data_IF_093102795648
#
_entry.id   IF_093102795648
#
_cell.length_a   1.000
_cell.length_b   1.000
_cell.length_c   1.000
_cell.angle_alpha   90.00
_cell.angle_beta   90.00
_cell.angle_gamma   90.00
#
_symmetry.space_group_name_H-M   'P 1'
#
loop_
_entity.id
_entity.type
_entity.pdbx_description
1 polymer ?
#
# COMPACT_ATOMS: atom_id res chain seq x y z
N UNK A 1 -34.77 -25.67 -71.78
CA UNK A 1 -34.64 -25.77 -69.97
C UNK A 1 -33.05 -26.23 -70.46
N UNK A 2 -31.79 -26.04 -70.83
CA UNK A 2 -30.50 -26.54 -70.65
C UNK A 2 -29.64 -25.29 -70.82
N UNK A 3 -29.46 -24.38 -71.09
CA UNK A 3 -28.84 -22.87 -71.28
C UNK A 3 -28.45 -22.22 -69.77
N UNK A 4 -29.56 -22.34 -69.17
CA UNK A 4 -29.66 -21.32 -67.66
C UNK A 4 -28.85 -22.36 -66.55
N UNK A 5 -29.34 -23.50 -66.41
CA UNK A 5 -28.18 -25.01 -65.26
C UNK A 5 -27.02 -24.90 -65.50
N UNK A 6 -26.12 -24.52 -66.90
CA UNK A 6 -24.56 -24.42 -67.37
C UNK A 6 -24.42 -23.43 -66.84
N UNK A 7 -24.71 -22.16 -66.71
CA UNK A 7 -23.96 -20.42 -66.32
C UNK A 7 -24.16 -20.52 -64.76
N UNK A 8 -25.25 -21.09 -64.28
CA UNK A 8 -25.05 -21.00 -62.85
C UNK A 8 -23.86 -21.76 -61.87
N UNK A 9 -23.83 -23.40 -62.72
CA UNK A 9 -22.65 -23.71 -62.33
C UNK A 9 -21.20 -23.51 -62.33
N UNK A 10 -20.79 -22.58 -63.60
CA UNK A 10 -19.94 -21.64 -63.80
C UNK A 10 -19.43 -20.64 -62.58
N UNK A 11 -20.43 -19.82 -62.66
CA UNK A 11 -21.11 -18.69 -61.36
C UNK A 11 -20.63 -19.69 -60.37
N UNK A 12 -20.79 -20.43 -60.27
CA UNK A 12 -20.04 -20.80 -58.45
C UNK A 12 -18.89 -21.86 -58.44
N UNK A 13 -18.13 -22.09 -59.08
CA UNK A 13 -17.39 -22.59 -60.07
C UNK A 13 -16.01 -20.86 -59.64
N UNK A 14 -15.82 -20.16 -60.25
CA UNK A 14 -15.28 -18.77 -60.40
C UNK A 14 -15.92 -18.08 -58.91
N UNK A 15 -16.87 -18.26 -58.20
CA UNK A 15 -16.78 -17.57 -57.09
C UNK A 15 -16.08 -18.17 -55.74
N UNK A 16 -16.41 -19.90 -56.00
CA UNK A 16 -15.55 -20.52 -54.69
C UNK A 16 -13.74 -20.52 -55.10
N UNK A 17 -13.15 -20.12 -56.57
CA UNK A 17 -11.99 -19.95 -57.07
C UNK A 17 -11.43 -19.00 -56.42
N UNK A 18 -12.08 -17.96 -56.75
CA UNK A 18 -12.22 -16.31 -55.66
C UNK A 18 -11.84 -16.23 -54.67
N UNK A 19 -12.90 -16.81 -53.83
CA UNK A 19 -13.10 -17.17 -52.52
C UNK A 19 -11.36 -17.43 -51.80
N UNK A 20 -11.02 -19.24 -52.49
CA UNK A 20 -10.11 -19.62 -52.69
C UNK A 20 -8.78 -19.32 -52.42
N UNK A 21 -8.42 -18.41 -53.55
CA UNK A 21 -7.82 -17.67 -53.87
C UNK A 21 -7.41 -16.26 -52.80
N UNK A 22 -8.52 -15.84 -52.58
CA UNK A 22 -8.27 -14.77 -51.30
C UNK A 22 -7.74 -14.86 -49.62
N UNK A 23 -8.18 -16.23 -49.44
CA UNK A 23 -8.21 -17.28 -48.70
C UNK A 23 -6.58 -17.07 -48.47
N UNK A 24 -6.10 -18.30 -49.52
CA UNK A 24 -4.27 -18.55 -50.19
C UNK A 24 -3.83 -17.31 -49.89
N UNK A 25 -3.95 -15.96 -50.49
CA UNK A 25 -3.35 -14.95 -50.75
C UNK A 25 -3.51 -14.51 -49.17
N UNK A 26 -4.53 -14.32 -48.80
CA UNK A 26 -4.51 -13.59 -47.03
C UNK A 26 -3.68 -14.74 -46.05
N UNK A 27 -3.98 -15.98 -46.15
CA UNK A 27 -2.77 -17.11 -45.31
C UNK A 27 -1.48 -16.70 -45.84
N UNK A 28 -0.97 -17.12 -46.98
CA UNK A 28 0.16 -16.55 -47.04
C UNK A 28 0.58 -15.42 -46.88
N UNK A 29 -0.27 -14.44 -47.00
CA UNK A 29 0.31 -12.11 -46.38
C UNK A 29 -0.08 -12.42 -45.28
N UNK A 30 -0.47 -13.06 -44.45
CA UNK A 30 -0.15 -13.44 -42.94
C UNK A 30 0.31 -13.85 -42.59
N UNK A 31 0.78 -15.50 -42.98
CA UNK A 31 1.96 -15.99 -43.04
C UNK A 31 3.47 -15.35 -42.81
N UNK A 32 3.74 -15.07 -44.38
CA UNK A 32 5.53 -14.09 -43.89
C UNK A 32 5.14 -12.68 -43.36
N UNK A 33 4.35 -12.07 -43.06
CA UNK A 33 3.88 -11.17 -41.96
C UNK A 33 4.70 -11.47 -40.63
N UNK A 34 3.79 -12.57 -40.44
CA UNK A 34 4.38 -13.04 -38.98
C UNK A 34 5.48 -13.84 -38.48
N UNK A 35 6.65 -14.54 -39.95
CA UNK A 35 7.32 -14.55 -40.38
C UNK A 35 8.42 -13.72 -40.39
N UNK A 36 8.45 -12.46 -40.55
CA UNK A 36 9.09 -11.23 -40.52
C UNK A 36 9.19 -10.65 -39.14
N UNK A 37 7.97 -10.55 -38.53
CA UNK A 37 7.92 -9.68 -37.18
C UNK A 37 8.90 -10.70 -35.95
N UNK A 38 9.67 -9.76 -35.51
CA UNK A 38 10.36 -10.45 -34.16
C UNK A 38 9.16 -10.85 -33.14
N UNK A 39 9.73 -11.96 -33.32
CA UNK A 39 8.49 -12.89 -31.81
C UNK A 39 8.33 -11.66 -30.23
N UNK A 40 7.11 -11.81 -30.13
CA UNK A 40 7.09 -10.95 -28.41
C UNK A 40 7.77 -11.07 -27.62
N UNK A 41 7.86 -10.10 -26.63
CA UNK A 41 8.78 -9.70 -25.37
C UNK A 41 7.83 -11.01 -24.75
N UNK A 42 9.12 -11.75 -24.28
CA UNK A 42 9.16 -12.98 -22.89
C UNK A 42 8.75 -11.77 -21.53
N UNK A 43 7.36 -12.96 -21.10
CA UNK A 43 6.83 -12.19 -20.12
C UNK A 43 8.44 -12.01 -18.91
N UNK A 44 8.24 -10.76 -18.33
CA UNK A 44 9.64 -10.90 -16.89
C UNK A 44 9.67 -11.67 -16.39
N UNK A 45 10.76 -11.91 -15.61
CA UNK A 45 11.77 -13.08 -14.71
C UNK A 45 12.04 -12.00 -13.49
N UNK A 46 11.20 -12.41 -12.29
CA UNK A 46 11.38 -11.89 -11.21
C UNK A 46 12.33 -12.40 -10.41
N UNK A 47 12.97 -11.75 -9.39
CA UNK A 47 13.89 -12.24 -8.34
C UNK A 47 13.60 -13.30 -7.51
N UNK A 48 13.98 -13.91 -7.22
CA UNK A 48 13.31 -14.81 -6.00
C UNK A 48 13.16 -14.16 -4.36
N UNK A 49 11.75 -14.20 -4.28
CA UNK A 49 11.32 -13.25 -3.34
C UNK A 49 11.69 -13.76 -1.63
N UNK A 50 12.60 -12.78 -1.18
CA UNK A 50 13.52 -13.26 0.21
C UNK A 50 12.45 -13.83 0.95
N UNK A 51 12.89 -15.13 2.19
CA UNK A 51 12.43 -14.82 3.23
C UNK A 51 12.27 -14.05 4.46
N UNK A 52 11.33 -13.84 5.33
CA UNK A 52 11.15 -12.76 6.62
C UNK A 52 10.77 -13.95 7.59
N UNK A 53 11.54 -13.47 8.52
CA UNK A 53 11.25 -13.74 10.12
C UNK A 53 10.12 -13.40 10.59
N UNK A 54 9.21 -12.27 9.88
CA UNK A 54 7.73 -11.68 10.58
C UNK A 54 6.86 -13.23 10.83
N UNK A 55 5.95 -12.71 11.81
CA UNK A 55 4.74 -14.46 11.86
C UNK A 55 4.19 -13.65 10.89
N UNK A 56 3.34 -12.58 10.24
CA UNK A 56 2.65 -11.60 9.49
C UNK A 56 3.00 -10.62 8.69
N UNK A 57 3.27 -10.62 7.52
CA UNK A 57 4.00 -9.40 6.76
C UNK A 57 2.88 -9.34 5.52
N UNK A 58 2.96 -8.45 4.49
CA UNK A 58 2.30 -8.21 3.71
C UNK A 58 3.84 -6.60 2.97
N UNK A 59 3.87 -7.04 1.58
CA UNK A 59 4.18 -6.16 0.47
C UNK A 59 3.29 -5.52 -0.06
N UNK A 60 2.68 -4.25 -0.50
CA UNK A 60 1.62 -3.70 -1.04
C UNK A 60 2.72 -2.37 -2.11
N UNK A 61 2.28 -2.70 -3.32
CA UNK A 61 2.33 -1.39 -4.35
C UNK A 61 1.35 -0.24 -3.77
N UNK A 62 1.79 1.08 -3.18
CA UNK A 62 1.05 2.54 -2.77
C UNK A 62 -0.03 2.95 -3.49
N UNK A 63 1.24 3.01 -4.95
CA UNK A 63 0.01 3.59 -5.73
C UNK A 63 -1.09 2.85 -6.16
N UNK A 64 -1.04 1.06 -6.65
CA UNK A 64 -2.34 0.62 -7.02
C UNK A 64 -2.91 -0.03 -5.75
N UNK A 65 -2.16 -0.11 -5.11
CA UNK A 65 -2.83 -1.31 -3.29
C UNK A 65 -2.33 -2.87 -4.28
N UNK A 66 -1.89 -3.13 -5.48
CA UNK A 66 -1.45 -4.43 -5.17
C UNK A 66 -0.78 -5.02 -4.31
N UNK A 67 -1.28 -6.25 -3.83
CA UNK A 67 -0.29 -6.89 -2.74
C UNK A 67 1.05 -7.71 -3.44
N UNK A 68 2.02 -7.39 -3.81
CA UNK A 68 3.44 -7.81 -4.33
C UNK A 68 3.72 -9.48 -3.72
N UNK A 69 3.65 -9.38 -2.57
CA UNK A 69 3.98 -10.35 -1.75
C UNK A 69 3.45 -10.35 -0.21
N UNK A 70 3.34 -11.65 0.27
CA UNK A 70 2.75 -11.68 1.50
C UNK A 70 2.84 -12.93 2.28
N UNK A 71 3.16 -13.15 3.63
CA UNK A 71 3.20 -14.26 4.74
C UNK A 71 2.06 -14.00 5.71
N UNK A 72 1.35 -15.29 5.70
CA UNK A 72 0.39 -14.91 6.63
C UNK A 72 -0.60 -13.48 6.38
N UNK A 73 -0.87 -13.51 5.68
CA UNK A 73 -1.06 -11.57 5.94
C UNK A 73 -2.34 -11.05 5.88
N UNK A 74 -3.45 -12.11 6.35
CA UNK A 74 -5.02 -12.21 6.46
C UNK A 74 -4.90 -12.52 8.19
N UNK A 75 -4.07 -12.92 8.64
CA UNK A 75 -3.54 -13.70 9.98
C UNK A 75 -3.89 -12.28 10.80
N UNK A 76 -4.72 -12.64 11.86
CA UNK A 76 -5.33 -11.95 13.08
C UNK A 76 -4.21 -11.45 14.21
N UNK A 77 -4.13 -10.17 14.02
CA UNK A 77 -2.37 -10.04 14.90
C UNK A 77 -2.75 -8.88 16.16
N UNK A 78 -2.26 -8.28 16.91
CA UNK A 78 -1.93 -7.23 17.80
C UNK A 78 -1.60 -6.14 16.85
N UNK A 79 -1.53 -4.97 16.70
CA UNK A 79 -1.47 -4.01 15.93
C UNK A 79 -0.46 -3.51 16.68
N UNK A 80 -0.10 -3.29 17.71
CA UNK A 80 0.70 -2.16 19.04
C UNK A 80 0.72 -0.87 18.10
N UNK A 81 1.16 -0.49 18.66
CA UNK A 81 1.75 1.27 18.18
C UNK A 81 1.38 1.49 16.21
N UNK A 82 1.29 0.68 15.49
CA UNK A 82 0.86 0.77 14.26
C UNK A 82 -0.67 1.36 14.53
N UNK A 83 -1.48 1.36 14.99
CA UNK A 83 -2.84 1.81 15.02
C UNK A 83 -2.60 3.37 15.38
N UNK A 84 -1.85 3.63 15.87
CA UNK A 84 -1.44 5.56 15.47
C UNK A 84 -1.54 5.75 14.22
N UNK A 85 -1.34 5.18 13.60
CA UNK A 85 -1.61 5.73 12.23
C UNK A 85 -2.92 5.65 11.15
N UNK A 86 -3.79 5.19 11.97
CA UNK A 86 -5.50 4.87 11.75
C UNK A 86 -5.89 6.56 12.43
N UNK A 87 -5.10 6.50 14.34
CA UNK A 87 -5.61 7.82 15.16
C UNK A 87 -4.93 8.89 13.75
N UNK A 88 -3.83 9.07 14.00
CA UNK A 88 -3.46 10.26 12.89
C UNK A 88 -4.09 10.76 11.59
N UNK A 89 -4.42 9.63 10.84
CA UNK A 89 -5.10 10.37 9.42
C UNK A 89 -6.49 10.84 10.07
N UNK A 90 -7.11 9.94 11.51
CA UNK A 90 -8.65 10.65 11.63
C UNK A 90 -8.02 11.86 11.89
N UNK A 91 -7.53 12.62 12.86
CA UNK A 91 -6.74 13.28 13.53
C UNK A 91 -6.55 14.63 11.93
N UNK A 92 -6.26 14.33 11.28
CA UNK A 92 -5.56 15.07 10.62
C UNK A 92 -6.64 15.39 9.50
N UNK A 93 -8.01 14.96 9.22
CA UNK A 93 -9.17 14.69 8.40
C UNK A 93 -10.34 15.68 9.32
N UNK A 94 -10.53 15.05 10.40
CA UNK A 94 -12.06 15.43 11.06
C UNK A 94 -11.77 16.41 12.04
N UNK A 95 -10.39 16.30 12.24
CA UNK A 95 -9.29 17.00 13.48
C UNK A 95 -9.22 18.34 13.19
N UNK A 96 -9.10 18.85 11.76
CA UNK A 96 -8.48 19.62 10.60
C UNK A 96 -8.73 21.43 11.05
N UNK A 97 -9.75 21.55 11.66
CA UNK A 97 -10.01 23.03 12.25
C UNK A 97 -9.89 23.08 13.55
N UNK A 98 -9.06 22.31 13.93
CA UNK A 98 -8.46 21.68 15.77
C UNK A 98 -7.40 21.97 15.79
N UNK A 99 -6.28 21.65 14.65
CA UNK A 99 -4.90 21.78 14.53
C UNK A 99 -4.71 22.64 15.58
N UNK A 100 -4.59 24.29 15.24
CA UNK A 100 -4.15 24.73 15.91
C UNK A 100 -4.53 25.12 17.45
N UNK A 101 -5.95 24.62 17.59
CA UNK A 101 -6.46 24.64 19.20
C UNK A 101 -5.32 23.74 20.21
N UNK A 102 -5.91 24.21 21.36
CA UNK A 102 -5.22 23.11 22.21
C UNK A 102 -6.03 22.13 22.72
N UNK A 103 -5.09 20.87 22.90
CA UNK A 103 -5.66 19.63 23.23
C UNK A 103 -6.85 19.81 24.24
N UNK A 104 -6.96 18.56 24.31
CA UNK A 104 -7.80 18.08 25.88
C UNK A 104 -6.77 17.23 26.76
N UNK A 105 -6.48 17.66 27.84
CA UNK A 105 -5.45 16.76 28.26
C UNK A 105 -6.30 16.38 29.41
N UNK A 106 -6.41 14.99 29.46
CA UNK A 106 -7.13 14.58 30.78
C UNK A 106 -6.50 13.29 32.14
N UNK A 107 -6.75 13.22 33.01
CA UNK A 107 -6.70 12.44 33.82
C UNK A 107 -6.12 11.07 33.12
N UNK A 108 -7.37 10.72 31.98
CA UNK A 108 -7.40 9.53 30.98
C UNK A 108 -5.84 9.53 30.46
N UNK A 109 -6.08 10.47 29.88
CA UNK A 109 -4.65 10.58 28.81
C UNK A 109 -3.22 10.67 29.42
N UNK A 110 -3.06 11.37 30.58
CA UNK A 110 -1.81 11.65 31.66
C UNK A 110 -1.75 10.25 32.15
N UNK A 111 -2.60 9.55 32.68
CA UNK A 111 -2.41 8.13 33.11
C UNK A 111 -2.16 6.99 32.29
N UNK A 112 -1.63 7.33 30.98
CA UNK A 112 -1.19 5.71 30.15
C UNK A 112 -0.34 5.42 30.89
N UNK A 113 -0.05 3.65 30.27
CA UNK A 113 0.91 2.87 30.72
C UNK A 113 2.01 2.92 28.91
N UNK A 114 3.05 2.24 29.26
CA UNK A 114 4.04 2.54 28.37
C UNK A 114 4.28 3.71 27.92
N UNK A 115 5.14 4.14 26.29
CA UNK A 115 5.64 5.28 25.68
C UNK A 115 4.44 6.19 26.03
N UNK A 116 5.47 7.61 26.92
CA UNK A 116 4.57 8.98 26.37
C UNK A 116 5.53 9.95 26.15
N UNK A 117 4.71 10.91 26.57
CA UNK A 117 5.63 12.10 25.69
C UNK A 117 5.74 13.35 26.89
N UNK A 118 4.94 12.80 28.44
CA UNK A 118 4.80 13.10 29.25
C UNK A 118 3.50 14.49 29.61
N UNK A 119 2.70 14.47 29.01
CA UNK A 119 1.19 15.49 29.13
C UNK A 119 1.35 15.57 30.60
N UNK A 120 0.99 17.38 30.38
CA UNK A 120 0.75 17.83 31.66
C UNK A 120 -0.44 18.67 31.93
N UNK A 121 -1.59 18.73 32.51
CA UNK A 121 -2.20 19.87 32.33
C UNK A 121 -2.28 21.15 32.45
N UNK A 122 -1.21 21.74 33.07
CA UNK A 122 -0.50 22.84 33.21
C UNK A 122 0.62 23.65 32.26
N UNK A 123 0.78 22.35 31.34
CA UNK A 123 1.61 22.70 30.07
C UNK A 123 0.74 22.51 29.06
N UNK A 124 -0.65 23.35 28.59
CA UNK A 124 -1.15 23.40 27.12
C UNK A 124 -0.38 23.44 25.83
N UNK A 125 -0.88 22.30 24.85
CA UNK A 125 -0.26 22.22 24.10
C UNK A 125 -0.99 21.95 22.51
N UNK A 126 -0.92 22.13 21.72
CA UNK A 126 -1.84 22.15 20.74
C UNK A 126 -1.94 20.88 19.60
N UNK A 127 -3.44 20.02 19.23
CA UNK A 127 -3.42 18.94 18.41
C UNK A 127 -2.38 18.78 17.46
N UNK A 128 -2.05 19.77 16.47
CA UNK A 128 -0.65 19.11 15.15
C UNK A 128 0.32 19.19 16.39
N UNK A 129 0.60 19.48 17.13
CA UNK A 129 1.93 19.23 18.30
C UNK A 129 1.61 18.09 18.94
N UNK A 130 0.90 17.35 19.14
CA UNK A 130 0.64 16.15 19.90
C UNK A 130 0.89 15.17 18.65
N UNK A 131 0.56 15.49 17.57
CA UNK A 131 0.50 14.37 16.51
C UNK A 131 2.50 13.55 15.93
N UNK A 132 2.87 15.23 16.28
CA UNK A 132 4.01 14.98 16.31
C UNK A 132 4.54 13.90 17.67
N UNK A 133 4.13 14.45 18.33
CA UNK A 133 4.86 13.48 20.09
C UNK A 133 4.21 11.89 19.90
N UNK A 134 2.99 11.83 19.10
CA UNK A 134 2.73 10.03 19.06
C UNK A 134 3.14 9.54 17.77
N UNK A 135 3.38 10.18 16.61
CA UNK A 135 3.81 9.35 15.78
C UNK A 135 5.28 9.26 15.87
N UNK A 136 6.02 10.27 16.20
CA UNK A 136 7.50 9.92 15.96
C UNK A 136 8.33 9.29 17.35
N UNK A 137 7.83 9.85 18.85
CA UNK A 137 7.85 9.25 20.05
C UNK A 137 6.79 7.91 19.90
N UNK A 138 5.86 7.56 19.48
CA UNK A 138 4.94 6.91 20.15
C UNK A 138 4.18 7.09 21.60
N UNK A 139 3.90 8.23 21.58
CA UNK A 139 2.99 8.70 23.19
C UNK A 139 1.65 8.09 23.29
N UNK A 140 1.35 7.31 23.89
CA UNK A 140 0.08 6.51 24.33
C UNK A 140 -0.42 7.77 25.14
N UNK A 141 -0.52 8.74 25.83
CA UNK A 141 -0.92 9.74 26.56
C UNK A 141 -1.14 10.83 25.20
N UNK A 142 -0.40 11.04 24.20
CA UNK A 142 -0.53 11.90 23.45
C UNK A 142 -1.86 11.03 21.99
N UNK A 143 -1.80 9.95 22.09
CA UNK A 143 -2.87 9.03 21.56
C UNK A 143 -4.20 9.60 21.98
N UNK A 144 -4.32 9.14 23.15
CA UNK A 144 -5.47 9.28 24.19
C UNK A 144 -6.29 10.86 23.89
N UNK A 145 -5.19 11.50 24.36
CA UNK A 145 -5.39 13.67 24.47
C UNK A 145 -5.61 13.88 23.33
N UNK A 146 -5.02 13.24 21.53
CA UNK A 146 -5.29 13.42 20.29
C UNK A 146 -7.06 12.44 20.07
N UNK A 147 -7.10 12.04 20.76
CA UNK A 147 -8.77 10.98 20.42
C UNK A 147 -9.93 11.75 21.42
N UNK A 148 -9.59 12.46 22.62
CA UNK A 148 -10.64 12.95 23.10
C UNK A 148 -10.85 14.34 22.55
N UNK A 149 -9.83 15.20 22.17
CA UNK A 149 -9.80 16.46 21.15
C UNK A 149 -11.04 16.17 20.26
N UNK A 150 -10.68 15.05 19.29
CA UNK A 150 -11.16 15.13 17.85
C UNK A 150 -12.35 14.25 18.00
N UNK A 151 -12.70 13.64 19.08
CA UNK A 151 -13.66 12.32 18.85
C UNK A 151 -14.71 13.15 19.65
N UNK A 152 -14.94 14.52 20.73
CA UNK A 152 -15.08 15.00 21.42
C UNK A 152 -15.41 14.15 22.95
N UNK A 153 -15.37 12.69 22.89
CA UNK A 153 -15.23 11.67 24.29
C UNK A 153 -14.35 10.64 23.26
N UNK A 154 -13.68 9.71 24.50
CA UNK A 154 -12.89 8.69 24.24
C UNK A 154 -13.37 7.48 23.41
N UNK A 155 -14.49 7.25 23.72
CA UNK A 155 -15.66 6.36 22.84
C UNK A 155 -15.99 6.74 21.55
N UNK A 156 -16.49 8.14 21.46
CA UNK A 156 -16.84 8.58 20.07
C UNK A 156 -15.23 8.31 18.87
N UNK A 157 -14.51 8.75 19.56
CA UNK A 157 -12.95 8.40 18.72
C UNK A 157 -13.17 6.81 18.16
N UNK A 158 -13.12 6.31 19.25
CA UNK A 158 -13.02 4.67 18.98
C UNK A 158 -14.24 3.82 17.96
N UNK A 159 -15.28 5.02 17.84
CA UNK A 159 -16.44 4.68 16.73
C UNK A 159 -16.14 5.45 15.42
N UNK A 160 -15.59 6.37 15.63
CA UNK A 160 -15.09 6.77 14.61
C UNK A 160 -13.62 6.39 13.68
N UNK A 161 -12.67 5.25 14.52
CA UNK A 161 -11.52 4.46 13.95
C UNK A 161 -11.77 2.98 13.45
N UNK A 162 -12.91 2.54 14.20
CA UNK A 162 -13.58 1.55 13.75
C UNK A 162 -14.70 1.65 11.88
N UNK A 163 -14.85 2.45 12.06
CA UNK A 163 -15.96 3.37 10.73
C UNK A 163 -14.78 3.79 9.90
N UNK A 164 -13.73 4.32 10.31
CA UNK A 164 -12.87 4.45 8.93
C UNK A 164 -12.41 3.91 8.53
N UNK A 165 -11.95 2.48 9.57
CA UNK A 165 -11.47 1.35 9.13
C UNK A 165 -12.22 0.69 8.15
N UNK A 166 -13.53 0.08 8.31
CA UNK A 166 -14.32 -0.21 7.06
C UNK A 166 -14.38 0.65 6.10
N UNK A 167 -14.45 1.84 5.92
CA UNK A 167 -14.52 2.80 4.61
C UNK A 167 -13.06 2.65 3.97
N UNK A 168 -12.16 2.42 4.52
CA UNK A 168 -11.11 2.18 3.69
C UNK A 168 -11.03 0.68 3.34
N UNK A 169 -11.74 -0.31 3.86
CA UNK A 169 -11.63 -1.39 3.51
C UNK A 169 -10.93 -2.43 3.68
N UNK A 170 -10.62 -1.81 4.91
CA UNK A 170 -9.83 -3.37 6.20
C UNK A 170 -10.78 -3.19 7.26
N UNK A 171 -11.93 -4.38 7.02
CA UNK A 171 -12.90 -4.72 7.54
C UNK A 171 -12.41 -6.22 8.58
N UNK A 172 -11.20 -7.03 8.28
CA UNK A 172 -10.91 -8.04 9.15
C UNK A 172 -10.33 -7.17 10.71
N UNK A 173 -10.13 -6.01 10.72
CA UNK A 173 -9.63 -4.70 11.32
C UNK A 173 -10.67 -4.91 12.54
N UNK A 174 -10.38 -4.93 14.09
CA UNK A 174 -10.97 -4.08 15.00
C UNK A 174 -10.38 -3.08 16.16
N UNK A 175 -10.38 -1.81 16.18
CA UNK A 175 -10.31 -0.97 17.03
C UNK A 175 -10.54 -1.04 18.52
N UNK A 176 -9.90 -0.71 19.84
CA UNK A 176 -10.99 -0.81 21.07
C UNK A 176 -10.12 0.59 21.65
N UNK A 177 -8.98 0.79 21.49
CA UNK A 177 -7.79 1.89 21.98
C UNK A 177 -7.53 3.05 20.49
N UNK A 178 -6.62 4.13 21.19
CA UNK A 178 -6.34 4.75 19.93
C UNK A 178 -4.22 4.63 20.04
N UNK A 179 -3.75 3.98 20.84
CA UNK A 179 -2.97 3.82 21.17
C UNK A 179 -2.19 2.86 20.63
N UNK A 180 -2.89 1.10 20.75
CA UNK A 180 -2.45 0.33 20.10
C UNK A 180 -1.89 -0.68 21.67
N UNK A 181 -2.35 -0.46 22.70
CA UNK A 181 -2.23 -1.16 23.78
C UNK A 181 -2.95 -2.51 23.77
N UNK A 182 -2.46 -3.65 24.33
CA UNK A 182 -2.97 -4.77 24.29
C UNK A 182 -4.40 -5.04 25.02
N UNK A 183 -5.25 -5.34 23.96
CA UNK A 183 -6.78 -5.71 24.19
C UNK A 183 -7.41 -6.86 23.55
N UNK A 184 -7.94 -7.61 24.19
CA UNK A 184 -8.76 -8.83 22.74
C UNK A 184 -9.54 -8.43 21.84
N UNK A 185 -9.81 -7.30 21.93
CA UNK A 185 -10.89 -6.44 21.13
C UNK A 185 -10.25 -5.79 20.18
N UNK A 186 -8.89 -5.53 20.27
CA UNK A 186 -7.77 -4.79 19.53
C UNK A 186 -6.94 -5.75 18.55
N UNK A 187 -7.57 -5.73 17.40
CA UNK A 187 -7.04 -6.64 16.34
C UNK A 187 -6.86 -6.08 14.94
N UNK A 188 -5.78 -6.60 14.22
CA UNK A 188 -6.09 -6.14 12.22
C UNK A 188 -5.14 -7.40 11.50
N UNK A 189 -4.97 -7.31 10.62
CA UNK A 189 -3.86 -8.08 9.69
C UNK A 189 -3.26 -7.24 9.19
N UNK A 190 -2.18 -7.80 8.74
CA UNK A 190 -0.98 -7.09 7.86
C UNK A 190 -1.24 -6.37 6.60
N UNK A 191 -2.56 -7.00 6.02
CA UNK A 191 -2.80 -6.07 4.56
C UNK A 191 -4.15 -5.14 5.13
N UNK A 192 -4.73 -5.08 5.88
CA UNK A 192 -5.78 -4.50 6.66
C UNK A 192 -4.58 -2.82 6.76
N UNK A 193 -3.83 -3.03 7.39
CA UNK A 193 -2.62 -1.60 7.87
C UNK A 193 -1.79 -1.62 6.81
N UNK A 194 -1.72 -2.51 5.88
CA UNK A 194 -1.21 -1.84 4.64
C UNK A 194 -2.28 -0.81 3.94
N UNK A 195 -3.34 -1.35 3.55
CA UNK A 195 -4.62 -0.77 3.21
C UNK A 195 -4.56 0.72 4.22
N UNK A 196 -4.76 1.27 5.62
CA UNK A 196 -5.10 2.21 6.07
C UNK A 196 -3.33 2.93 5.82
N UNK A 197 -2.33 2.17 5.51
CA UNK A 197 -1.02 2.88 5.30
C UNK A 197 -1.27 3.57 4.21
N UNK A 198 -1.72 2.88 3.17
CA UNK A 198 -1.74 3.32 1.51
C UNK A 198 -2.67 4.27 1.97
N UNK A 199 -3.79 4.63 2.18
CA UNK A 199 -4.37 5.68 2.79
C UNK A 199 -3.78 6.87 3.30
N UNK A 200 -3.51 6.85 4.58
CA UNK A 200 -3.07 7.72 5.36
C UNK A 200 -1.86 8.47 4.69
N UNK A 201 -0.85 7.37 3.74
CA UNK A 201 0.06 8.41 2.64
C UNK A 201 -0.15 8.84 1.35
N UNK A 202 -1.52 8.89 1.44
CA UNK A 202 -2.46 10.12 0.19
C UNK A 202 -2.38 10.99 1.27
N UNK A 203 -2.42 11.56 1.93
CA UNK A 203 -2.26 12.79 2.73
C UNK A 203 -1.46 13.15 3.01
N UNK A 204 -1.09 14.56 2.35
CA UNK A 204 0.53 14.98 2.23
C UNK A 204 0.90 15.64 3.73
N UNK A 205 -0.11 16.19 5.03
CA UNK A 205 0.07 16.68 6.29
C UNK A 205 0.94 15.55 6.89
N UNK A 206 0.11 14.26 7.00
CA UNK A 206 0.78 12.77 7.29
C UNK A 206 2.01 12.28 7.11
N UNK A 207 2.22 12.07 5.47
CA UNK A 207 3.48 12.28 4.65
C UNK A 207 4.82 12.93 5.27
N UNK A 208 4.11 14.22 5.96
CA UNK A 208 4.99 15.12 6.40
C UNK A 208 5.46 14.63 7.96
N UNK A 209 4.49 14.33 8.40
CA UNK A 209 4.85 14.15 10.35
C UNK A 209 5.54 12.57 9.99
N UNK A 210 5.07 11.26 9.60
CA UNK A 210 6.21 10.55 9.35
C UNK A 210 7.34 10.37 8.68
N UNK A 211 8.03 11.31 7.91
CA UNK A 211 9.51 11.21 7.58
C UNK A 211 9.50 12.08 8.53
N UNK A 212 9.55 12.79 9.36
CA UNK A 212 10.50 13.97 9.96
C UNK A 212 11.33 12.67 10.99
N UNK A 213 12.25 13.44 11.23
CA UNK A 213 13.81 12.21 12.03
C UNK A 213 13.22 12.75 13.48
N UNK A 214 13.48 14.41 13.65
CA UNK A 214 13.42 15.28 14.42
C UNK A 214 12.54 16.32 14.08
N UNK A 215 11.34 16.67 15.33
CA UNK A 215 10.80 17.80 15.51
C UNK A 215 11.30 18.27 16.76
N UNK A 216 10.39 20.19 16.53
CA UNK A 216 10.68 20.98 17.98
C UNK A 216 9.50 20.49 18.42
N UNK A 217 8.79 20.02 19.01
CA UNK A 217 7.60 19.94 19.71
C UNK A 217 7.18 20.88 20.55
N UNK A 218 6.27 21.91 20.51
CA UNK A 218 6.31 23.29 21.01
C UNK A 218 5.16 23.45 22.43
N UNK A 219 5.37 23.94 23.15
CA UNK A 219 4.12 24.09 24.33
C UNK A 219 3.78 25.58 24.05
N UNK A 220 2.53 25.49 24.29
CA UNK A 220 2.10 27.25 24.43
C UNK A 220 2.90 28.35 25.51
N UNK A 221 3.48 27.44 26.45
CA UNK A 221 4.52 28.37 27.03
C UNK A 221 5.70 28.89 26.76
N UNK A 222 6.13 28.46 25.23
CA UNK A 222 7.34 28.89 24.15
C UNK A 222 8.26 27.61 24.61
N UNK A 223 8.21 26.76 25.50
CA UNK A 223 9.10 25.78 25.66
C UNK A 223 8.76 24.61 24.89
N UNK A 224 10.00 24.33 24.14
CA UNK A 224 10.22 23.35 23.54
C UNK A 224 10.85 21.61 23.34
N UNK A 225 10.90 20.92 23.33
CA UNK A 225 11.13 19.48 23.38
C UNK A 225 11.58 19.48 21.89
N UNK A 226 12.78 18.49 21.55
CA UNK A 226 13.10 17.53 20.11
C UNK A 226 12.41 16.23 20.41
N UNK A 227 11.90 15.92 19.75
CA UNK A 227 11.00 14.37 19.44
C UNK A 227 12.14 13.96 18.18
N UNK A 228 12.64 12.88 18.56
CA UNK A 228 12.89 11.78 17.67
C UNK A 228 12.64 10.59 17.40
N UNK A 229 12.24 10.65 16.07
CA UNK A 229 11.72 9.67 15.25
C UNK A 229 12.07 8.08 15.57
N UNK A 230 11.15 7.20 16.47
CA UNK A 230 11.32 5.98 16.78
C UNK A 230 12.04 4.83 15.23
N UNK A 231 11.34 5.03 14.78
CA UNK A 231 11.83 4.66 13.41
C UNK A 231 13.07 4.34 12.55
N UNK A 232 14.04 3.60 13.16
CA UNK A 232 15.04 3.76 11.96
C UNK A 232 15.08 3.60 10.94
N UNK A 233 14.02 3.16 10.23
CA UNK A 233 14.50 2.84 9.13
C UNK A 233 14.33 3.83 7.85
N UNK A 234 13.74 5.38 8.77
CA UNK A 234 14.53 6.60 8.11
C UNK A 234 16.06 6.69 8.61
N UNK A 235 16.62 6.29 9.52
CA UNK A 235 18.44 6.75 9.82
C UNK A 235 19.04 5.67 9.26
N UNK A 236 18.80 4.74 8.68
CA UNK A 236 19.42 4.04 8.47
C UNK A 236 20.38 3.63 7.11
N UNK A 237 19.61 4.64 6.01
CA UNK A 237 19.91 5.24 4.93
C UNK A 237 19.31 4.22 3.65
N UNK A 238 18.11 3.73 3.91
CA UNK A 238 17.72 3.13 2.91
C UNK A 238 16.86 3.92 1.96
N UNK A 239 17.86 3.83 0.34
CA UNK A 239 17.08 4.86 -0.10
C UNK A 239 15.72 5.28 -0.46
N UNK A 240 14.96 5.73 -0.20
CA UNK A 240 13.73 6.31 -0.71
C UNK A 240 12.40 6.05 0.38
N UNK A 241 12.95 5.96 1.79
CA UNK A 241 12.39 5.73 3.20
C UNK A 241 12.02 6.96 3.09
N UNK A 242 11.00 6.87 3.67
CA UNK A 242 9.64 8.04 4.05
C UNK A 242 8.22 7.87 4.91
N UNK A 243 8.97 6.70 6.44
CA UNK A 243 7.81 6.60 6.91
C UNK A 243 8.19 5.15 7.20
N UNK A 244 7.04 4.59 7.95
CA UNK A 244 5.92 4.88 8.54
C UNK A 244 5.51 5.34 10.18
N UNK A 245 5.52 3.64 10.87
CA UNK A 245 5.38 3.66 12.34
C UNK A 245 6.32 2.33 12.76
N UNK A 246 7.19 2.33 13.95
CA UNK A 246 7.24 1.26 14.72
C UNK A 246 5.83 0.57 15.89
N UNK A 247 6.05 -0.39 15.88
CA UNK A 247 4.97 -1.03 17.08
C UNK A 247 5.94 -2.14 18.13
N UNK A 248 5.56 -2.13 19.42
CA UNK A 248 5.86 -3.16 20.32
C UNK A 248 5.25 -3.51 21.38
N UNK A 249 4.43 -4.27 21.58
CA UNK A 249 4.26 -5.28 22.59
C UNK A 249 4.97 -6.50 23.32
N UNK A 250 4.72 -7.09 24.46
CA UNK A 250 4.59 -8.42 24.76
C UNK A 250 4.01 -9.54 23.81
N UNK A 251 2.61 -8.97 23.52
CA UNK A 251 1.42 -10.35 22.86
C UNK A 251 1.96 -9.90 21.56
N UNK A 252 2.17 -8.45 20.83
CA UNK A 252 2.20 -8.32 19.50
C UNK A 252 3.94 -8.35 18.88
N UNK A 253 5.14 -8.85 19.97
CA UNK A 253 5.93 -8.92 19.20
C UNK A 253 7.03 -7.67 18.53
N UNK A 254 7.34 -7.36 17.76
CA UNK A 254 8.56 -6.46 16.95
C UNK A 254 7.35 -6.02 16.14
N UNK A 255 6.81 -5.07 15.57
CA UNK A 255 6.33 -4.34 14.10
C UNK A 255 6.49 -3.43 13.40
N UNK A 256 6.36 -3.29 12.48
CA UNK A 256 6.50 -2.23 11.55
C UNK A 256 5.91 -1.78 10.63
N UNK A 257 5.38 -0.71 10.37
CA UNK A 257 4.92 -0.54 8.80
C UNK A 257 6.02 0.70 8.63
N UNK A 258 6.38 0.06 7.75
CA UNK A 258 7.40 0.80 6.66
C UNK A 258 7.18 1.44 5.18
N UNK A 259 7.44 2.60 4.43
CA UNK A 259 7.35 2.70 2.93
C UNK A 259 8.38 3.65 2.73
N UNK A 260 8.88 3.31 1.34
CA UNK A 260 9.50 4.39 0.78
C UNK A 260 9.32 4.21 -0.81
N UNK A 261 9.74 5.36 -1.27
CA UNK A 261 9.45 5.89 -2.53
C UNK A 261 10.60 5.93 -3.57
N UNK A 262 10.47 5.66 -4.56
CA UNK A 262 11.36 5.41 -5.68
C UNK A 262 10.49 5.93 -7.17
N UNK A 263 11.18 7.09 -7.79
CA UNK A 263 10.91 7.33 -9.41
C UNK A 263 9.16 7.35 -9.38
N UNK A 264 8.77 7.67 -8.13
CA UNK A 264 6.90 8.07 -7.93
C UNK A 264 6.58 6.53 -7.74
N UNK A 265 7.27 5.94 -7.63
CA UNK A 265 6.78 4.57 -7.32
C UNK A 265 6.88 4.43 -5.64
N UNK A 266 5.91 3.74 -4.82
CA UNK A 266 5.67 3.67 -3.85
C UNK A 266 5.35 2.45 -3.37
N UNK A 267 6.09 2.22 -1.93
CA UNK A 267 5.63 1.02 -1.73
C UNK A 267 5.43 0.79 -0.17
N UNK A 268 4.67 0.31 0.03
CA UNK A 268 4.69 -0.02 2.27
C UNK A 268 4.47 -1.49 2.33
N UNK A 269 5.54 -1.69 3.43
CA UNK A 269 5.39 -3.30 3.94
C UNK A 269 4.86 -2.96 5.47
N UNK A 270 4.06 -3.94 5.79
CA UNK A 270 3.64 -4.26 6.99
C UNK A 270 4.10 -5.54 7.74
N UNK A 271 4.82 -5.60 8.55
CA UNK A 271 5.39 -6.91 9.28
C UNK A 271 5.19 -6.55 10.89
N UNK A 272 4.63 -8.19 11.65
CA UNK A 272 4.48 -8.21 12.45
C UNK A 272 5.50 -9.31 13.73
N UNK A 273 5.46 -9.50 14.73
CA UNK A 273 6.35 -10.17 15.59
C UNK A 273 7.71 -10.11 14.54
N UNK A 274 8.44 -9.82 14.23
CA UNK A 274 9.88 -9.45 13.70
C UNK A 274 10.77 -9.16 14.14
N UNK A 275 12.13 -9.76 14.81
CA UNK A 275 13.03 -9.30 15.65
C UNK A 275 14.20 -8.66 14.54
N UNK A 276 13.55 -9.03 13.42
CA UNK A 276 14.54 -8.86 12.10
C UNK A 276 13.84 -7.79 10.92
N UNK A 277 12.84 -6.83 11.57
CA UNK A 277 11.94 -6.41 10.77
C UNK A 277 12.54 -5.20 9.95
N UNK A 278 13.58 -4.58 10.39
CA UNK A 278 14.67 -3.45 9.48
C UNK A 278 15.08 -4.42 7.83
N UNK A 279 15.83 -5.23 8.08
CA UNK A 279 16.62 -6.04 6.91
C UNK A 279 15.04 -6.51 6.08
N UNK A 280 14.67 -7.35 6.90
CA UNK A 280 13.28 -8.13 6.13
C UNK A 280 12.36 -7.27 5.12
N UNK A 281 12.15 -5.94 5.70
CA UNK A 281 11.78 -4.74 5.14
C UNK A 281 12.57 -4.62 3.92
N UNK A 282 13.91 -4.17 4.10
CA UNK A 282 14.82 -3.37 3.52
C UNK A 282 15.08 -4.94 1.89
N UNK A 283 14.58 -5.55 2.40
CA UNK A 283 14.78 -7.28 1.44
C UNK A 283 13.42 -7.19 0.69
N UNK A 284 12.45 -6.77 1.28
CA UNK A 284 11.37 -6.91 0.54
C UNK A 284 11.12 -5.69 -0.70
N UNK A 285 11.55 -4.41 -0.41
CA UNK A 285 11.67 -3.56 -1.00
C UNK A 285 12.23 -3.37 -1.99
N UNK A 286 13.69 -3.89 -2.03
CA UNK A 286 14.31 -4.13 -3.37
C UNK A 286 13.83 -5.18 -4.15
N UNK A 287 13.21 -6.37 -3.45
CA UNK A 287 12.20 -7.09 -4.21
C UNK A 287 11.47 -6.59 -4.96
N UNK A 288 10.56 -5.98 -4.64
CA UNK A 288 9.10 -5.05 -4.75
C UNK A 288 9.70 -3.94 -5.93
N UNK A 289 10.92 -3.10 -6.15
CA UNK A 289 11.26 -2.03 -6.77
C UNK A 289 11.75 -3.28 -8.14
N UNK A 290 12.56 -3.78 -7.99
CA UNK A 290 12.82 -4.75 -9.14
C UNK A 290 11.97 -5.60 -9.87
N UNK A 291 10.61 -5.56 -8.98
CA UNK A 291 9.51 -6.04 -9.87
C UNK A 291 8.73 -5.66 -10.79
N UNK A 292 8.67 -4.45 -9.81
CA UNK A 292 8.05 -3.31 -10.42
C UNK A 292 8.88 -3.00 -11.68
N UNK A 293 10.24 -2.41 -11.52
CA UNK A 293 10.96 -2.02 -12.57
C UNK A 293 11.16 -3.29 -14.14
N UNK A 294 10.86 -4.49 -13.89
CA UNK A 294 11.32 -5.56 -14.84
C UNK A 294 9.73 -5.51 -15.50
N UNK A 295 8.61 -5.05 -14.86
CA UNK A 295 6.80 -4.86 -15.23
C UNK A 295 7.42 -3.53 -16.31
N UNK A 296 7.49 -2.60 -15.60
CA UNK A 296 7.94 -1.83 -16.57
C UNK A 296 8.38 -1.27 -17.64
N UNK A 297 9.64 -2.21 -18.10
CA UNK A 297 10.30 -2.76 -18.88
C UNK A 297 9.44 -3.68 -20.12
N UNK A 298 8.91 -4.70 -19.43
CA UNK A 298 8.00 -5.70 -20.27
C UNK A 298 6.87 -4.65 -20.89
N UNK A 299 6.39 -3.67 -20.36
CA UNK A 299 4.77 -2.84 -20.92
C UNK A 299 5.74 -2.22 -21.66
N UNK A 300 6.67 -1.68 -21.61
CA UNK A 300 7.20 -0.83 -22.60
C UNK A 300 7.67 -1.27 -23.96
N UNK A 301 8.64 -2.64 -23.81
CA UNK A 301 8.40 -3.79 -25.02
C UNK A 301 7.46 -3.68 -25.89
N UNK A 302 6.62 -4.25 -24.80
CA UNK A 302 5.30 -4.44 -25.74
C UNK A 302 4.18 -3.64 -26.23
N UNK A 303 4.30 -2.11 -25.53
CA UNK A 303 4.03 -0.94 -26.34
C UNK A 303 4.86 -0.99 -27.81
N UNK A 304 5.88 -1.46 -27.83
CA UNK A 304 6.57 -1.17 -29.49
C UNK A 304 6.37 -2.35 -30.52
N UNK A 305 4.90 -3.36 -29.94
CA UNK A 305 4.56 -4.28 -30.74
C UNK A 305 4.10 -4.29 -31.98
N UNK A 306 4.26 -4.94 -33.59
CA UNK A 306 3.97 -4.79 -34.63
C UNK A 306 2.29 -5.21 -34.56
N UNK A 307 1.70 -4.30 -34.75
CA UNK A 307 0.36 -4.40 -34.64
C UNK A 307 -0.81 -5.44 -35.23
N UNK A 308 0.18 -6.74 -35.78
CA UNK A 308 0.31 -7.56 -36.22
C UNK A 308 -0.13 -9.02 -35.26
N UNK A 309 0.46 -8.31 -34.08
CA UNK A 309 0.56 -9.22 -32.96
C UNK A 309 -0.38 -8.98 -32.24
N UNK A 310 -0.99 -7.45 -31.74
CA UNK A 310 -1.64 -7.17 -31.05
C UNK A 310 -3.26 -7.83 -31.95
N UNK A 311 -3.30 -7.46 -32.82
CA UNK A 311 -4.87 -8.34 -33.27
C UNK A 311 -4.80 -9.81 -33.81
N UNK A 312 -3.69 -10.60 -33.56
CA UNK A 312 -3.60 -12.13 -33.46
C UNK A 312 -3.86 -12.47 -31.91
N UNK A 313 -3.39 -11.39 -30.92
CA UNK A 313 -3.75 -11.93 -29.73
C UNK A 313 -5.02 -11.55 -29.22
N UNK A 314 -5.73 -10.44 -29.96
CA UNK A 314 -7.68 -10.39 -29.85
C UNK A 314 -7.47 -11.71 -30.29
N UNK A 315 -7.65 -11.97 -31.41
CA UNK A 315 -7.82 -13.17 -32.23
C UNK A 315 -8.24 -14.67 -31.94
N UNK A 316 -6.93 -14.62 -31.08
CA UNK A 316 -6.70 -15.89 -29.82
C UNK A 316 -6.86 -16.27 -28.80
N UNK A 317 -8.13 -14.95 -28.15
CA UNK A 317 -8.33 -14.73 -26.71
C UNK A 317 -7.14 -14.61 -25.42
N UNK A 318 -6.04 -14.35 -25.67
CA UNK A 318 -4.66 -14.32 -25.62
C UNK A 318 -4.41 -12.89 -24.66
N UNK A 319 -5.33 -11.98 -25.18
CA UNK A 319 -4.91 -10.48 -24.89
C UNK A 319 -5.37 -10.10 -22.88
N UNK A 320 -6.07 -11.41 -22.76
CA UNK A 320 -6.38 -11.14 -20.99
C UNK A 320 -5.43 -11.45 -19.90
N UNK A 321 -3.85 -12.24 -20.55
CA UNK A 321 -2.92 -12.65 -19.41
C UNK A 321 -2.01 -11.95 -18.62
N UNK A 322 -1.74 -10.74 -19.36
CA UNK A 322 -0.96 -9.75 -18.77
C UNK A 322 -1.80 -9.36 -17.25
N UNK A 323 -2.92 -8.95 -17.44
CA UNK A 323 -3.19 -8.23 -15.84
C UNK A 323 -3.62 -9.71 -15.04
N UNK A 324 -4.11 -10.67 -15.87
CA UNK A 324 -3.97 -11.70 -14.64
C UNK A 324 -2.71 -12.83 -14.67
N UNK A 325 -1.54 -12.32 -15.01
CA UNK A 325 -0.27 -12.76 -14.81
C UNK A 325 0.24 -12.01 -13.89
N UNK A 326 0.18 -10.49 -14.08
CA UNK A 326 0.16 -9.69 -12.96
C UNK A 326 -0.36 -9.97 -11.58
N UNK A 327 -1.42 -10.57 -11.95
CA UNK A 327 -2.70 -10.82 -10.11
C UNK A 327 -1.57 -12.60 -9.87
N UNK A 328 -1.43 -13.14 -10.72
CA UNK A 328 -0.61 -14.63 -10.41
C UNK A 328 0.88 -14.40 -10.08
N UNK A 329 1.20 -13.23 -9.81
CA UNK A 329 2.82 -13.08 -9.94
C UNK A 329 3.30 -12.12 -8.52
N UNK A 330 2.17 -11.40 -8.15
CA UNK A 330 1.91 -10.51 -6.90
C UNK A 330 1.00 -11.06 -6.30
#
# INVERSE_FOLDING_TARGET
MSIAKKRKGNFLKYFLTIISCIVIFTGIGFGTLAYMTPPPPKPPVFPQLPPVGAVSAVLMDGNTGDIIAQKEGELKIYPASTTKILTCIIALEEGREKLDADAVITPLAMGQDGTNIGLRSDMPISLHELLYGMMLVSGNDAAVSVAETVGGSYGGFIQMMNEKAVSIGATRSHFANPNGLTDKNHYTTAIDMAKISRYAMGNPAFRKIVREKVYPMRYRSGVYRNVENRNEFLSNGYRGANGIKTGMTMAAGECLVASAERDGQLLIAAVYDDENRWKDVEAWFDYGFACIRAWEKYEQEMAGEPAVYKFMNQLTGKESSWEEERKRHY
#
